data_IF_023156368066
#
_entry.id   IF_023156368066
#
_cell.length_a   1.000
_cell.length_b   1.000
_cell.length_c   1.000
_cell.angle_alpha   90.00
_cell.angle_beta   90.00
_cell.angle_gamma   90.00
#
_symmetry.space_group_name_H-M   'P 1'
#
loop_
_entity.id
_entity.type
_entity.pdbx_description
1 polymer ?
#
# COMPACT_ATOMS: atom_id res chain seq x y z
N UNK A 1 -14.16 4.29 -5.59
CA UNK A 1 -14.13 3.39 -4.54
C UNK A 1 -13.66 4.91 -3.98
N UNK A 2 -13.46 4.45 -2.84
CA UNK A 2 -12.84 5.37 -1.44
C UNK A 2 -11.88 4.96 -1.24
N UNK A 3 -11.15 5.77 -0.12
CA UNK A 3 -9.93 5.37 0.09
C UNK A 3 -10.51 3.43 1.39
N UNK A 4 -11.26 3.79 1.76
CA UNK A 4 -11.62 2.37 2.60
C UNK A 4 -11.90 1.16 2.12
N UNK A 5 -12.76 1.30 0.90
CA UNK A 5 -12.66 -0.02 -0.46
C UNK A 5 -11.52 -0.29 -0.36
N UNK A 6 -10.65 1.02 -1.03
CA UNK A 6 -9.50 0.32 -1.63
C UNK A 6 -8.53 -0.36 -0.44
N UNK A 7 -8.54 -0.10 1.10
CA UNK A 7 -7.38 -0.15 1.75
C UNK A 7 -8.12 -1.79 2.33
N UNK A 8 -9.38 -2.04 2.17
CA UNK A 8 -10.31 -3.44 2.62
C UNK A 8 -9.83 -4.74 1.36
N UNK A 9 -9.95 -3.75 0.33
CA UNK A 9 -9.15 -5.20 -1.05
C UNK A 9 -7.72 -5.40 -0.71
N UNK A 10 -7.00 -4.43 -0.48
CA UNK A 10 -5.64 -4.65 -0.71
C UNK A 10 -5.45 -5.32 0.69
N UNK A 11 -5.59 -5.44 2.10
CA UNK A 11 -5.22 -6.17 3.12
C UNK A 11 -6.06 -7.60 3.11
N UNK A 12 -7.28 -7.94 2.01
CA UNK A 12 -7.60 -9.09 1.92
C UNK A 12 -7.09 -9.88 0.79
N UNK A 13 -5.83 -9.18 0.17
CA UNK A 13 -4.70 -9.72 -1.23
C UNK A 13 -3.67 -9.84 -0.05
N UNK A 14 -2.83 -8.75 0.58
CA UNK A 14 -1.73 -8.73 1.00
C UNK A 14 -2.03 -8.85 2.40
N UNK A 15 -1.22 -9.57 3.17
CA UNK A 15 -1.52 -10.27 4.83
C UNK A 15 -0.75 -9.29 5.57
N UNK A 16 0.67 -8.72 4.96
CA UNK A 16 1.06 -7.50 5.86
C UNK A 16 0.63 -6.31 5.91
N UNK A 17 -0.89 -5.82 5.16
CA UNK A 17 -1.12 -4.97 5.10
C UNK A 17 -1.03 -3.85 4.67
N UNK A 18 -1.53 -2.94 4.30
CA UNK A 18 -1.45 -1.63 3.36
C UNK A 18 -0.52 -0.58 4.15
N UNK A 19 0.55 -0.13 4.25
CA UNK A 19 1.49 0.81 5.03
C UNK A 19 1.00 1.98 5.34
N UNK A 20 -0.17 2.24 6.20
CA UNK A 20 -0.93 3.37 6.15
C UNK A 20 -0.25 4.58 6.82
N UNK A 21 1.27 4.59 7.59
CA UNK A 21 1.51 5.93 7.94
C UNK A 21 2.69 6.46 7.10
N UNK A 22 3.58 5.94 6.40
CA UNK A 22 4.15 6.74 5.22
C UNK A 22 3.47 6.57 3.78
N UNK A 23 2.69 6.41 3.59
CA UNK A 23 1.57 6.66 2.27
C UNK A 23 0.86 7.65 2.35
N UNK A 24 -0.12 7.94 3.59
CA UNK A 24 -1.12 8.95 3.80
C UNK A 24 -1.25 9.94 3.23
N UNK A 25 0.79 10.36 4.09
CA UNK A 25 1.24 11.76 3.67
C UNK A 25 1.33 12.10 2.28
N UNK A 26 1.01 11.10 1.61
CA UNK A 26 0.72 12.11 -0.18
C UNK A 26 -0.50 11.93 -0.25
N UNK A 27 -1.90 11.71 0.38
CA UNK A 27 -2.68 12.13 0.43
C UNK A 27 -3.43 10.63 -0.42
N UNK A 28 -4.84 10.71 0.58
CA UNK A 28 -5.77 9.52 -0.44
C UNK A 28 -5.79 8.91 -1.60
N UNK A 29 -5.82 10.16 -3.04
CA UNK A 29 -6.02 9.57 -3.79
C UNK A 29 -4.60 9.33 -4.31
N UNK A 30 -3.40 9.53 -4.04
CA UNK A 30 -2.06 8.74 -4.50
C UNK A 30 -2.23 7.47 -4.10
N UNK A 31 -2.78 7.08 -2.73
CA UNK A 31 -3.10 5.82 -1.95
C UNK A 31 -3.80 5.25 -3.08
N UNK A 32 -4.93 5.79 -3.10
CA UNK A 32 -6.04 4.30 -4.04
C UNK A 32 -5.15 4.49 -5.52
N UNK A 33 -4.67 5.45 -5.96
CA UNK A 33 -4.26 4.57 -7.10
C UNK A 33 -2.95 3.46 -7.08
N UNK A 34 -1.94 3.63 -5.88
CA UNK A 34 -1.07 2.52 -5.42
C UNK A 34 -1.46 1.57 -5.58
N UNK A 35 -2.79 1.53 -3.99
CA UNK A 35 -3.41 0.45 -4.00
C UNK A 35 -4.08 -0.29 -5.51
N UNK A 36 -4.60 0.03 -6.46
CA UNK A 36 -5.14 -0.54 -7.52
C UNK A 36 -3.81 -1.17 -8.27
N UNK A 37 -2.75 -0.01 -8.64
CA UNK A 37 -1.69 -0.78 -9.21
C UNK A 37 -1.14 -1.88 -8.73
N UNK A 38 -1.03 -2.16 -7.23
CA UNK A 38 -0.30 -3.25 -6.42
C UNK A 38 -1.45 -4.33 -6.72
N UNK A 39 -3.19 -4.52 -6.59
CA UNK A 39 -4.22 -4.94 -6.97
C UNK A 39 -3.80 -5.70 -8.15
N UNK A 40 -3.19 -4.85 -9.17
CA UNK A 40 -3.69 -5.10 -10.95
C UNK A 40 -2.37 -5.54 -11.12
N UNK A 41 -1.22 -5.46 -10.25
CA UNK A 41 0.22 -6.48 -11.08
C UNK A 41 0.54 -7.32 -9.82
N UNK A 42 -0.61 -7.78 -8.83
CA UNK A 42 -0.57 -8.69 -7.66
C UNK A 42 0.24 -8.71 -6.95
N UNK A 43 0.97 -7.64 -6.50
CA UNK A 43 2.55 -7.19 -5.76
C UNK A 43 1.86 -6.55 -4.75
N UNK A 44 2.58 -6.20 -3.79
CA UNK A 44 2.67 -5.51 -2.65
C UNK A 44 3.24 -4.17 -3.23
N UNK A 45 3.15 -3.10 -1.85
CA UNK A 45 3.85 -1.77 -2.30
C UNK A 45 5.73 -1.89 -1.95
N UNK A 46 6.09 -2.77 -1.18
CA UNK A 46 7.36 -3.49 -1.27
C UNK A 46 7.87 -4.15 -2.66
N UNK A 47 7.34 -5.04 -2.87
CA UNK A 47 7.52 -5.59 -4.58
C UNK A 47 7.34 -4.48 -5.50
N UNK A 48 6.57 -3.68 -5.39
CA UNK A 48 6.03 -2.74 -6.23
C UNK A 48 7.08 -1.17 -6.32
N UNK A 49 8.28 -1.18 -5.16
CA UNK A 49 8.79 -0.35 -4.85
C UNK A 49 8.45 1.04 -4.57
N UNK A 50 7.16 0.70 -4.20
CA UNK A 50 6.62 2.22 -3.84
C UNK A 50 7.35 2.61 -2.48
N UNK A 51 7.85 1.69 -1.62
CA UNK A 51 8.32 2.03 -0.44
C UNK A 51 9.26 1.51 -0.22
N UNK A 52 10.64 1.78 0.29
CA UNK A 52 11.82 1.20 0.06
C UNK A 52 11.80 0.28 1.54
N UNK A 53 12.00 -0.99 1.31
CA UNK A 53 12.12 -1.92 3.02
C UNK A 53 13.74 -1.44 3.64
N UNK A 54 13.49 0.20 4.13
CA UNK A 54 14.98 0.33 4.94
C UNK A 54 14.91 -0.49 6.09
N UNK A 55 15.96 -1.61 5.72
CA UNK A 55 16.72 -2.45 6.59
C UNK A 55 16.93 -2.64 7.91
N UNK A 56 17.33 -0.87 8.29
CA UNK A 56 17.43 -0.22 9.50
C UNK A 56 16.11 0.00 10.39
N UNK A 57 15.09 -0.15 10.12
CA UNK A 57 13.96 0.26 10.93
C UNK A 57 14.02 -0.91 11.75
N UNK A 58 14.63 -0.72 12.91
CA UNK A 58 14.60 -1.66 14.08
C UNK A 58 13.05 -1.75 14.50
N UNK A 59 12.10 -2.99 14.92
CA UNK A 59 10.83 -2.75 15.40
C UNK A 59 10.89 -3.20 16.77
#
# INVERSE_FOLDING_TARGET
>A
MTFYEAFDAYNEKFPDGFPTIPLLNRGEAWCINVIEQCLHAGKDVYEMVYIEDDPNIEY
#
